data_IF_224604507647
#
_entry.id   IF_224604507647
#
_cell.length_a   1.000
_cell.length_b   1.000
_cell.length_c   1.000
_cell.angle_alpha   90.00
_cell.angle_beta   90.00
_cell.angle_gamma   90.00
#
_symmetry.space_group_name_H-M   'P 1'
#
loop_
_entity.id
_entity.type
_entity.pdbx_description
1 polymer ?
#
# COMPACT_ATOMS: atom_id res chain seq x y z
N UNK A 1 10.37 34.08 20.65
CA UNK A 1 9.72 33.77 19.37
C UNK A 1 7.89 34.25 19.61
N UNK A 2 7.27 34.90 19.46
CA UNK A 2 6.25 35.64 19.39
C UNK A 2 5.53 35.12 18.62
N UNK A 3 4.34 34.27 18.68
CA UNK A 3 3.38 33.71 17.81
C UNK A 3 2.33 34.74 17.64
N UNK A 4 1.30 35.20 16.72
CA UNK A 4 0.91 35.77 17.08
C UNK A 4 -0.84 35.48 15.45
N UNK A 5 -1.76 35.74 16.08
CA UNK A 5 -2.88 35.28 15.15
C UNK A 5 -3.15 36.42 14.03
N UNK A 6 -3.98 36.27 12.93
CA UNK A 6 -4.06 37.35 11.79
C UNK A 6 -4.60 38.60 12.37
N UNK A 7 -4.94 38.57 13.73
CA UNK A 7 -5.27 40.08 14.50
C UNK A 7 -4.72 40.38 15.48
N UNK A 8 -3.47 40.02 15.65
CA UNK A 8 -2.19 40.28 16.05
C UNK A 8 -2.29 39.89 17.56
N UNK A 9 -3.33 38.82 17.89
CA UNK A 9 -3.14 38.78 19.22
C UNK A 9 -2.30 37.38 19.47
N UNK A 10 -1.43 37.44 20.47
CA UNK A 10 -0.46 36.64 21.39
C UNK A 10 -1.10 34.96 21.07
N UNK A 11 -0.88 33.73 20.45
CA UNK A 11 -1.45 32.51 20.52
C UNK A 11 -0.29 32.04 21.37
N UNK A 12 -0.54 31.22 22.13
CA UNK A 12 0.43 30.39 22.54
C UNK A 12 0.73 29.28 21.88
N UNK A 13 1.79 28.32 21.79
CA UNK A 13 2.09 27.63 20.57
C UNK A 13 1.74 26.58 21.48
N UNK A 14 1.41 25.90 21.01
CA UNK A 14 0.95 23.93 21.23
C UNK A 14 2.52 23.23 20.38
N UNK A 15 3.23 22.90 21.27
CA UNK A 15 4.04 21.96 20.87
C UNK A 15 3.97 20.53 20.78
N UNK A 16 3.77 20.34 19.51
CA UNK A 16 3.92 18.58 19.30
C UNK A 16 5.35 17.71 19.33
N UNK A 17 5.40 16.63 20.21
CA UNK A 17 6.86 16.60 20.35
C UNK A 17 6.56 15.03 19.34
N UNK A 18 8.04 15.18 18.41
CA UNK A 18 8.35 14.15 17.22
C UNK A 18 8.94 13.23 17.89
N UNK A 19 9.08 12.36 18.25
CA UNK A 19 9.64 11.17 19.07
C UNK A 19 10.93 10.81 17.97
N UNK A 20 11.06 11.04 16.44
CA UNK A 20 12.36 10.59 15.97
C UNK A 20 13.31 10.97 15.98
N UNK A 21 14.05 9.81 16.59
CA UNK A 21 15.50 10.17 16.50
C UNK A 21 16.03 10.73 15.31
N UNK A 22 17.22 11.71 15.50
CA UNK A 22 17.99 12.28 14.47
C UNK A 22 18.56 11.30 13.50
N UNK A 23 19.21 10.24 13.96
CA UNK A 23 19.67 9.13 13.05
C UNK A 23 18.97 8.47 12.24
N UNK A 24 17.69 8.33 12.54
CA UNK A 24 16.71 7.57 11.67
C UNK A 24 16.37 8.62 9.93
N UNK A 25 16.91 9.37 10.34
CA UNK A 25 16.97 10.38 8.91
C UNK A 25 18.07 9.76 8.13
N UNK A 26 19.32 9.27 8.24
CA UNK A 26 20.27 9.51 7.51
C UNK A 26 20.12 7.76 6.75
N UNK A 27 21.15 7.92 5.83
CA UNK A 27 21.01 6.55 4.84
C UNK A 27 21.60 5.24 5.31
N UNK A 28 22.03 5.41 6.42
CA UNK A 28 22.54 4.62 7.29
C UNK A 28 23.30 2.98 7.04
N UNK A 29 24.56 3.72 5.69
CA UNK A 29 24.77 3.20 5.03
C UNK A 29 24.31 2.45 3.85
N UNK A 30 23.08 2.73 3.43
CA UNK A 30 22.58 2.51 2.10
C UNK A 30 22.79 3.29 1.08
N UNK A 31 22.92 3.17 0.05
CA UNK A 31 23.02 3.77 -1.40
C UNK A 31 22.24 4.94 -1.67
N UNK A 32 20.58 4.55 -1.13
CA UNK A 32 19.80 5.21 -1.37
C UNK A 32 18.66 5.15 0.37
N UNK A 33 18.13 5.75 -0.28
CA UNK A 33 16.71 6.24 1.08
C UNK A 33 15.58 4.72 1.15
N UNK A 34 15.16 4.55 -0.68
CA UNK A 34 14.48 3.37 -0.96
C UNK A 34 15.11 2.36 -0.26
N UNK A 35 16.25 1.90 -0.52
CA UNK A 35 16.82 0.21 -0.50
C UNK A 35 16.38 0.23 1.23
N UNK A 36 16.93 1.49 2.12
CA UNK A 36 17.07 1.50 3.45
C UNK A 36 15.60 1.16 3.74
N UNK A 37 14.68 1.90 3.09
CA UNK A 37 13.38 1.98 3.97
C UNK A 37 12.69 0.63 3.55
N UNK A 38 12.89 0.18 2.23
CA UNK A 38 12.60 -1.18 1.46
C UNK A 38 12.83 -2.24 2.96
N UNK A 39 14.20 -2.39 3.59
CA UNK A 39 15.00 -2.84 4.36
C UNK A 39 14.11 -2.83 5.75
N UNK A 40 13.38 -1.69 6.29
CA UNK A 40 13.25 -1.44 7.33
C UNK A 40 11.89 -1.87 7.85
N UNK A 41 11.20 -2.40 6.36
CA UNK A 41 9.88 -2.57 6.57
C UNK A 41 9.30 -3.88 7.63
N UNK A 42 10.00 -4.43 8.16
CA UNK A 42 9.97 -5.45 9.27
C UNK A 42 9.58 -5.23 10.54
N UNK A 43 10.16 -3.99 10.43
CA UNK A 43 10.36 -3.22 11.89
C UNK A 43 9.14 -2.42 11.79
N UNK A 44 9.00 -1.55 11.04
CA UNK A 44 8.11 -0.25 10.99
C UNK A 44 6.68 -1.23 11.21
N UNK A 45 5.91 -2.14 10.36
CA UNK A 45 5.00 -3.15 10.61
C UNK A 45 5.10 -3.50 11.98
N UNK A 46 5.96 -4.15 12.81
CA UNK A 46 6.25 -4.25 14.42
C UNK A 46 5.93 -3.15 15.21
N UNK A 47 6.58 -1.67 14.64
CA UNK A 47 5.85 -0.52 15.50
C UNK A 47 4.22 -0.28 15.26
N UNK A 48 4.42 -0.23 13.66
CA UNK A 48 2.87 -0.23 13.71
C UNK A 48 1.66 -0.51 14.37
N UNK A 49 1.81 -2.27 14.80
CA UNK A 49 0.83 -2.78 14.93
C UNK A 49 1.27 -3.64 16.79
N UNK A 50 2.11 -3.12 17.56
CA UNK A 50 2.81 -4.10 19.09
C UNK A 50 1.81 -3.14 19.88
N UNK A 51 1.30 -1.77 19.56
CA UNK A 51 0.63 -0.85 20.63
C UNK A 51 -0.77 -1.18 20.68
N UNK A 52 -1.86 -1.87 19.70
CA UNK A 52 -2.37 -2.02 18.80
C UNK A 52 -3.19 -3.55 18.78
N UNK A 53 -2.38 -4.37 19.85
CA UNK A 53 -2.83 -5.92 20.23
C UNK A 53 -2.68 -5.96 21.52
N UNK A 54 -3.95 -6.43 22.20
CA UNK A 54 -4.01 -6.46 23.79
C UNK A 54 -4.99 -7.51 23.60
N UNK A 55 -4.07 -8.74 24.48
CA UNK A 55 -4.74 -10.05 24.69
C UNK A 55 -4.99 -11.06 23.07
N UNK A 56 -3.94 -10.54 22.21
CA UNK A 56 -4.23 -11.28 21.03
C UNK A 56 -5.10 -10.72 19.96
N UNK A 57 -5.96 -9.50 20.68
CA UNK A 57 -7.04 -9.06 19.86
C UNK A 57 -6.79 -7.35 19.50
N UNK A 58 -7.15 -7.07 18.30
CA UNK A 58 -7.10 -6.13 17.82
C UNK A 58 -8.02 -4.86 18.74
N UNK A 59 -7.45 -3.63 19.61
CA UNK A 59 -7.38 -2.86 20.75
C UNK A 59 -7.12 -1.15 19.76
N UNK A 60 -7.83 0.08 19.53
CA UNK A 60 -7.83 1.47 19.46
C UNK A 60 -8.24 2.05 20.42
N UNK A 61 -8.09 1.77 21.56
CA UNK A 61 -8.68 2.28 22.74
C UNK A 61 -7.24 3.73 22.59
N UNK A 62 -6.37 3.36 22.82
CA UNK A 62 -5.11 4.29 23.03
C UNK A 62 -4.94 4.95 21.65
N UNK A 63 -5.58 4.89 20.45
CA UNK A 63 -5.65 5.91 19.22
C UNK A 63 -6.94 6.90 19.78
N UNK A 64 -7.75 6.46 20.74
CA UNK A 64 -9.09 7.06 21.09
C UNK A 64 -10.18 6.83 20.03
N UNK A 65 -9.97 5.86 19.00
CA UNK A 65 -10.87 4.99 17.88
C UNK A 65 -12.26 4.22 19.37
N UNK A 66 -13.42 4.47 18.56
CA UNK A 66 -14.38 3.99 19.69
C UNK A 66 -14.81 2.51 18.40
N UNK A 67 -15.39 1.58 19.30
CA UNK A 67 -15.94 0.46 18.45
C UNK A 67 -17.08 0.50 17.49
N UNK A 68 -17.81 1.87 18.54
CA UNK A 68 -19.09 2.22 17.32
C UNK A 68 -18.79 2.67 15.86
N UNK A 69 -17.64 3.28 16.26
CA UNK A 69 -17.02 3.42 14.72
C UNK A 69 -17.14 2.45 13.43
N UNK A 70 -16.76 1.08 14.04
CA UNK A 70 -17.08 0.22 13.12
C UNK A 70 -18.37 -1.00 12.95
N UNK A 71 -18.86 -0.52 14.19
CA UNK A 71 -20.33 -1.23 14.35
C UNK A 71 -21.70 -0.65 13.31
N UNK A 72 -21.29 0.63 13.47
CA UNK A 72 -22.53 1.77 13.37
C UNK A 72 -22.34 2.20 11.83
N UNK A 73 -21.62 1.75 11.21
CA UNK A 73 -21.55 1.91 9.33
C UNK A 73 -22.66 1.13 8.90
N UNK A 74 -23.01 1.71 7.94
CA UNK A 74 -23.54 0.75 6.73
C UNK A 74 -22.93 0.40 5.88
N UNK A 75 -21.44 1.12 5.19
CA UNK A 75 -20.75 1.30 4.32
C UNK A 75 -19.39 1.89 4.57
N UNK A 76 -18.65 1.84 3.65
CA UNK A 76 -16.75 2.76 3.84
C UNK A 76 -16.41 2.70 2.18
N UNK A 77 -15.92 4.38 2.70
CA UNK A 77 -15.56 4.96 1.67
C UNK A 77 -14.02 5.19 2.10
N UNK A 78 -13.25 4.61 1.34
CA UNK A 78 -11.57 5.07 1.20
C UNK A 78 -11.40 5.96 -0.06
N UNK A 79 -10.76 7.01 0.62
CA UNK A 79 -10.49 8.11 -0.22
C UNK A 79 -8.78 8.51 -0.34
N UNK A 80 -8.00 8.36 -1.42
CA UNK A 80 -6.59 8.36 -1.43
C UNK A 80 -5.99 8.85 -2.92
N UNK A 81 -4.78 8.78 -2.95
CA UNK A 81 -4.35 9.17 -4.05
C UNK A 81 -3.04 7.93 -3.98
N UNK A 82 -2.41 7.43 -5.38
CA UNK A 82 -1.05 6.76 -5.64
C UNK A 82 -1.70 5.69 -4.87
N UNK A 83 -0.01 5.31 -4.36
CA UNK A 83 0.01 4.11 -3.13
C UNK A 83 -0.93 3.75 -2.14
N UNK A 84 -1.29 4.97 -1.45
CA UNK A 84 -2.17 5.11 -0.23
C UNK A 84 -3.56 4.21 -1.01
N UNK A 85 -3.97 4.90 -2.59
CA UNK A 85 -5.17 4.18 -2.98
C UNK A 85 -5.33 3.02 -3.48
N UNK A 86 -4.09 2.28 -3.54
CA UNK A 86 -3.85 1.01 -3.52
C UNK A 86 -3.63 -0.05 -2.03
N UNK A 87 -3.38 0.68 -1.14
CA UNK A 87 -3.47 0.03 0.33
C UNK A 87 -5.19 0.03 0.13
N UNK A 88 -6.12 0.76 0.06
CA UNK A 88 -7.11 1.00 0.06
C UNK A 88 -8.19 -0.49 -0.64
N UNK A 89 -7.52 -0.41 -1.67
CA UNK A 89 -7.72 -2.30 -3.16
C UNK A 89 -7.45 -3.02 -2.19
N UNK A 90 -7.02 -3.23 -1.57
CA UNK A 90 -6.03 -4.35 -1.23
C UNK A 90 -7.45 -4.32 0.61
N UNK A 91 -7.67 -3.74 1.05
CA UNK A 91 -8.56 -3.11 2.54
C UNK A 91 -9.86 -3.81 1.66
N UNK A 92 -10.16 -3.21 0.87
CA UNK A 92 -11.74 -3.70 0.19
C UNK A 92 -11.93 -5.15 -0.47
N UNK A 93 -10.75 -5.51 -0.85
CA UNK A 93 -11.03 -6.84 -0.91
C UNK A 93 -11.18 -7.81 0.53
N UNK A 94 -10.26 -7.10 1.28
CA UNK A 94 -10.27 -7.82 2.76
C UNK A 94 -11.51 -7.96 3.09
N UNK A 95 -12.21 -6.16 3.18
CA UNK A 95 -13.66 -6.45 4.02
C UNK A 95 -14.83 -6.85 3.35
N UNK A 96 -14.50 -6.87 1.90
CA UNK A 96 -15.33 -7.74 1.18
C UNK A 96 -15.85 -8.99 1.60
N UNK A 97 -14.58 -9.75 1.47
CA UNK A 97 -14.65 -11.17 1.68
C UNK A 97 -14.76 -11.73 3.26
N UNK A 98 -14.31 -10.75 3.90
CA UNK A 98 -14.25 -11.10 5.84
C UNK A 98 -15.22 -10.65 6.60
N UNK A 99 -15.35 -9.42 6.15
CA UNK A 99 -16.74 -8.76 7.16
C UNK A 99 -17.94 -8.59 6.22
N UNK A 100 -17.96 -8.66 5.16
CA UNK A 100 -18.97 -8.89 3.80
C UNK A 100 -19.99 -7.06 4.11
N UNK A 101 -19.03 -5.98 4.52
CA UNK A 101 -19.49 -4.76 4.38
C UNK A 101 -19.52 -4.52 3.23
N UNK A 102 -20.06 -3.36 2.31
CA UNK A 102 -19.59 -2.55 1.04
C UNK A 102 -18.81 -1.80 1.49
N UNK A 103 -17.18 -1.88 0.69
CA UNK A 103 -16.22 -0.64 0.96
C UNK A 103 -16.07 -0.25 -1.10
N UNK A 104 -16.17 1.02 -0.98
CA UNK A 104 -15.84 1.58 -2.35
C UNK A 104 -14.25 2.02 -1.83
N UNK A 105 -13.70 2.16 -3.21
CA UNK A 105 -12.27 3.32 -3.00
C UNK A 105 -12.51 4.17 -3.79
N UNK A 106 -12.61 5.29 -3.49
CA UNK A 106 -12.12 6.70 -4.87
C UNK A 106 -11.30 6.77 -5.08
N UNK A 107 -10.50 7.08 -6.18
CA UNK A 107 -9.31 8.67 -6.21
C UNK A 107 -9.76 9.93 -5.81
N UNK A 108 -9.08 10.18 -4.65
CA UNK A 108 -9.60 11.78 -3.69
C UNK A 108 -9.21 12.92 -4.88
N UNK A 109 -9.06 12.83 -6.01
CA UNK A 109 -9.02 13.58 -7.00
C UNK A 109 -10.18 13.43 -7.67
N UNK A 110 -10.94 12.67 -7.85
CA UNK A 110 -12.16 12.18 -8.21
C UNK A 110 -13.46 12.40 -8.05
N UNK A 111 -13.20 12.19 -6.34
CA UNK A 111 -14.20 11.78 -5.42
C UNK A 111 -15.34 12.91 -5.31
N UNK A 112 -14.74 14.71 -5.25
CA UNK A 112 -15.99 15.21 -4.95
C UNK A 112 -16.70 15.72 -6.40
N UNK A 113 -16.13 15.23 -7.44
CA UNK A 113 -16.87 15.41 -8.53
C UNK A 113 -17.65 14.10 -9.05
N UNK A 114 -17.52 12.81 -8.51
CA UNK A 114 -18.66 12.12 -9.04
C UNK A 114 -19.79 11.91 -8.06
N UNK A 115 -19.64 13.17 -7.74
CA UNK A 115 -21.20 13.11 -6.44
C UNK A 115 -21.45 11.78 -5.92
N UNK A 116 -20.38 11.60 -4.86
CA UNK A 116 -20.55 10.23 -4.28
C UNK A 116 -21.58 10.18 -2.95
N UNK A 117 -22.13 8.91 -3.68
CA UNK A 117 -23.16 8.59 -1.99
C UNK A 117 -22.57 8.67 -0.81
N UNK A 118 -22.75 9.73 0.07
CA UNK A 118 -22.09 9.81 1.52
C UNK A 118 -23.08 10.59 2.04
N UNK A 119 -23.41 9.77 3.68
CA UNK A 119 -24.08 10.15 4.92
C UNK A 119 -23.74 10.05 5.88
N UNK A 120 -24.73 9.84 6.99
CA UNK A 120 -23.58 9.90 8.60
C UNK A 120 -24.00 8.32 8.76
N UNK A 121 -24.12 7.32 7.78
CA UNK A 121 -23.83 5.72 7.97
C UNK A 121 -22.72 5.58 7.50
N UNK A 122 -22.20 6.27 6.54
CA UNK A 122 -20.66 6.53 5.63
C UNK A 122 -19.21 6.34 6.74
N UNK A 123 -19.01 5.23 6.64
CA UNK A 123 -17.41 5.34 7.57
C UNK A 123 -16.15 6.39 6.31
N UNK A 124 -16.15 7.32 6.49
CA UNK A 124 -14.94 7.83 5.16
C UNK A 124 -13.59 7.53 5.52
N UNK A 125 -12.49 6.96 5.29
CA UNK A 125 -11.31 6.27 5.59
C UNK A 125 -9.78 7.26 4.57
N UNK A 126 -9.55 8.30 5.16
CA UNK A 126 -8.64 8.98 4.24
C UNK A 126 -7.28 8.75 4.70
N UNK A 127 -6.75 8.35 3.30
CA UNK A 127 -5.22 7.78 3.29
C UNK A 127 -3.91 8.40 3.16
N UNK A 128 -3.44 8.87 3.75
CA UNK A 128 -2.20 9.50 3.38
C UNK A 128 -0.94 9.24 3.89
N UNK A 129 0.71 9.09 3.32
CA UNK A 129 1.57 9.13 3.79
C UNK A 129 1.67 10.09 4.70
N UNK A 130 2.00 11.07 4.14
CA UNK A 130 2.25 12.92 4.76
C UNK A 130 1.27 13.15 5.09
N UNK A 131 -0.41 13.02 5.32
CA UNK A 131 -0.97 13.56 5.79
C UNK A 131 -1.83 15.13 5.08
N UNK A 132 -1.01 15.36 4.08
CA UNK A 132 -0.72 16.66 3.10
C UNK A 132 -1.37 16.79 1.72
N UNK A 133 -2.12 15.78 1.27
CA UNK A 133 -2.10 15.20 0.25
C UNK A 133 -3.51 16.21 0.13
N UNK A 134 -3.72 17.14 -0.83
CA UNK A 134 -4.43 18.38 -1.18
C UNK A 134 -5.95 17.24 -1.37
N UNK A 135 -5.90 16.51 -2.21
CA UNK A 135 -7.42 15.92 -3.27
C UNK A 135 -7.72 15.29 -1.51
N UNK A 136 -6.72 14.32 -0.95
CA UNK A 136 -7.64 13.49 0.03
C UNK A 136 -7.85 14.71 1.42
N UNK A 137 -7.28 15.65 1.45
CA UNK A 137 -7.71 16.45 2.73
C UNK A 137 -9.19 17.26 1.71
N UNK A 138 -9.46 17.63 0.73
CA UNK A 138 -10.60 18.45 0.33
C UNK A 138 -11.82 17.34 0.39
N UNK A 139 -11.18 16.10 -0.26
CA UNK A 139 -12.19 14.80 -0.16
C UNK A 139 -12.73 14.56 1.72
N UNK A 140 -11.54 14.71 2.36
CA UNK A 140 -12.45 14.19 3.97
C UNK A 140 -13.32 15.55 4.14
N UNK A 141 -12.72 17.00 3.48
CA UNK A 141 -13.41 17.94 4.29
C UNK A 141 -15.69 17.92 3.45
N UNK A 142 -15.28 17.63 2.38
CA UNK A 142 -16.33 17.16 1.63
C UNK A 142 -17.42 16.06 2.18
N UNK A 143 -16.82 15.20 2.51
CA UNK A 143 -17.16 13.91 3.20
C UNK A 143 -17.69 14.57 4.63
N UNK A 144 -16.87 15.19 5.77
CA UNK A 144 -17.69 15.88 6.62
C UNK A 144 -18.92 16.33 6.49
N UNK A 145 -18.70 17.49 5.47
CA UNK A 145 -20.27 18.34 5.30
C UNK A 145 -21.08 17.76 4.69
N UNK A 146 -20.95 16.63 4.31
CA UNK A 146 -22.24 15.61 3.85
C UNK A 146 -22.72 14.65 5.12
N UNK A 147 -21.92 14.71 6.95
CA UNK A 147 -22.26 13.90 7.86
C UNK A 147 -21.39 12.84 7.90
N UNK A 148 -20.55 12.54 7.09
CA UNK A 148 -19.80 11.19 7.37
C UNK A 148 -18.98 11.39 8.56
N UNK A 149 -18.54 10.17 8.93
CA UNK A 149 -17.72 10.32 10.02
C UNK A 149 -15.83 9.49 9.37
N UNK A 150 -15.27 10.31 10.00
CA UNK A 150 -13.79 10.50 9.12
C UNK A 150 -12.93 10.12 9.62
N UNK A 151 -12.24 8.71 9.45
CA UNK A 151 -11.01 8.17 10.14
C UNK A 151 -9.99 8.13 8.87
N UNK A 152 -8.46 8.33 9.66
CA UNK A 152 -7.74 8.92 8.73
C UNK A 152 -6.53 7.67 8.90
N UNK A 153 -5.57 7.32 8.04
CA UNK A 153 -4.51 6.35 8.33
C UNK A 153 -3.26 6.98 7.64
N UNK A 154 -2.60 7.72 8.85
CA UNK A 154 -1.65 8.75 8.57
C UNK A 154 -0.20 8.43 9.15
N UNK A 155 1.21 8.73 8.24
CA UNK A 155 1.83 8.58 8.78
C UNK A 155 3.03 10.09 9.49
N UNK A 156 2.75 10.48 9.69
CA UNK A 156 2.61 12.24 10.11
C UNK A 156 1.45 12.82 10.92
N UNK A 157 2.04 12.84 12.30
CA UNK A 157 1.39 13.62 13.33
C UNK A 157 1.14 15.21 12.80
N UNK A 158 0.29 15.78 13.59
CA UNK A 158 -0.27 16.78 13.10
C UNK A 158 -0.19 17.61 12.02
N UNK A 159 -0.41 16.43 11.19
CA UNK A 159 -0.95 17.14 9.86
C UNK A 159 -2.09 17.49 9.07
N UNK A 160 -2.37 17.98 7.94
CA UNK A 160 -4.03 18.90 8.27
C UNK A 160 -4.35 17.74 7.94
N UNK A 161 -4.62 16.66 7.37
CA UNK A 161 -5.70 15.52 7.16
C UNK A 161 -6.03 15.02 8.74
N UNK A 162 -4.92 15.12 9.22
CA UNK A 162 -5.10 14.44 10.65
C UNK A 162 -6.09 15.33 11.49
N UNK A 163 -5.56 16.77 11.51
CA UNK A 163 -6.68 17.79 12.27
C UNK A 163 -7.80 17.76 11.85
N UNK A 164 -8.47 17.33 10.58
CA UNK A 164 -9.38 17.66 10.05
C UNK A 164 -10.53 16.70 10.30
N UNK A 165 -9.45 15.58 10.81
CA UNK A 165 -10.57 13.94 10.60
C UNK A 165 -11.02 14.02 11.94
N UNK A 166 -12.05 13.24 12.13
CA UNK A 166 -12.56 12.94 13.60
C UNK A 166 -11.82 11.91 14.25
N UNK A 167 -11.24 11.01 13.93
CA UNK A 167 -10.34 9.94 14.25
C UNK A 167 -9.01 9.77 13.45
N UNK A 168 -7.68 9.26 14.24
CA UNK A 168 -6.61 9.12 13.47
C UNK A 168 -6.25 7.96 14.16
N UNK A 169 -5.60 6.58 12.94
CA UNK A 169 -5.00 6.09 13.53
C UNK A 169 -3.15 5.98 12.72
N UNK A 170 -2.02 6.38 13.05
CA UNK A 170 -0.71 6.45 12.80
C UNK A 170 -0.29 5.73 12.36
N UNK A 171 0.58 4.88 11.42
CA UNK A 171 1.61 4.22 11.39
C UNK A 171 2.64 3.72 11.49
N UNK A 172 2.95 4.96 12.38
CA UNK A 172 4.41 4.69 13.26
C UNK A 172 5.87 4.17 12.26
N UNK A 173 5.26 4.22 10.93
CA UNK A 173 6.79 3.82 9.71
C UNK A 173 8.28 4.76 9.85
N UNK A 174 7.82 5.62 10.74
CA UNK A 174 8.92 6.27 11.05
C UNK A 174 9.18 7.33 9.65
N UNK A 175 10.23 7.97 9.55
CA UNK A 175 10.50 9.31 8.61
C UNK A 175 10.66 8.14 7.07
N UNK A 176 10.02 8.69 6.05
CA UNK A 176 9.77 7.84 4.22
C UNK A 176 10.57 9.66 4.10
N UNK A 177 11.95 9.09 3.33
CA UNK A 177 12.75 10.66 2.53
C UNK A 177 12.31 9.93 0.96
N UNK A 178 12.36 8.32 0.55
CA UNK A 178 12.33 8.49 -0.92
C UNK A 178 10.79 9.20 -1.53
N UNK A 179 10.99 9.56 -2.15
CA UNK A 179 9.48 10.33 -3.14
C UNK A 179 9.15 8.96 -3.68
N UNK A 180 9.43 7.94 -3.84
CA UNK A 180 8.75 6.76 -3.64
C UNK A 180 8.19 5.76 -2.86
N UNK A 181 6.86 6.00 -2.08
CA UNK A 181 6.48 5.48 -1.27
C UNK A 181 6.84 3.64 -1.08
N UNK A 182 7.47 3.38 0.28
CA UNK A 182 7.34 2.18 0.29
C UNK A 182 6.97 1.08 1.71
N UNK A 183 7.46 1.31 2.99
CA UNK A 183 7.33 1.06 4.00
C UNK A 183 5.74 1.86 4.44
N UNK A 184 5.87 3.27 4.00
CA UNK A 184 4.33 3.38 4.66
C UNK A 184 3.05 2.73 3.66
N UNK A 185 3.26 2.07 2.58
CA UNK A 185 2.34 1.45 2.01
C UNK A 185 2.41 -0.20 3.26
N UNK A 186 3.52 -0.57 3.29
CA UNK A 186 3.03 -1.48 4.04
C UNK A 186 2.83 -1.72 5.30
N UNK A 187 2.74 -0.66 6.27
CA UNK A 187 2.46 0.14 7.50
C UNK A 187 0.47 0.17 7.65
N UNK A 188 0.45 0.66 6.23
CA UNK A 188 -1.04 1.70 6.06
C UNK A 188 -1.71 -0.11 5.56
N UNK A 189 -1.33 -0.90 4.70
CA UNK A 189 -1.63 -2.31 5.13
C UNK A 189 -2.61 -2.98 6.62
N UNK A 190 -0.84 -3.11 7.56
CA UNK A 190 -1.06 -3.43 8.56
C UNK A 190 -2.30 -3.12 9.46
N UNK A 191 -2.69 -1.65 9.28
CA UNK A 191 -3.59 -0.39 9.87
C UNK A 191 -4.60 -1.47 9.38
N UNK A 192 -5.14 -1.40 8.14
CA UNK A 192 -6.07 -2.22 7.84
C UNK A 192 -6.46 -3.35 7.84
N UNK A 193 -5.37 -4.58 8.27
CA UNK A 193 -5.74 -5.62 8.60
C UNK A 193 -5.89 -5.04 9.84
N UNK A 194 -5.63 -4.63 11.10
CA UNK A 194 -6.34 -4.74 12.45
C UNK A 194 -7.59 -4.15 12.29
N UNK A 195 -7.85 -2.89 11.51
CA UNK A 195 -9.15 -3.02 11.17
C UNK A 195 -10.11 -3.83 10.79
N UNK A 196 -9.61 -4.68 9.40
CA UNK A 196 -10.22 -5.80 9.43
C UNK A 196 -11.20 -6.85 10.82
N UNK A 197 -9.69 -7.42 11.09
CA UNK A 197 -9.76 -7.90 12.43
C UNK A 197 -10.63 -7.74 13.29
N UNK A 198 -10.75 -6.41 13.95
CA UNK A 198 -11.43 -5.39 14.96
C UNK A 198 -12.95 -5.61 14.19
N UNK A 199 -13.29 -5.45 12.78
CA UNK A 199 -14.48 -5.08 12.27
C UNK A 199 -14.90 -6.61 12.36
N UNK A 200 -14.84 -7.79 12.22
CA UNK A 200 -14.94 -9.13 11.87
C UNK A 200 -15.60 -9.68 13.45
N UNK A 201 -14.49 -9.25 14.50
CA UNK A 201 -14.87 -9.52 15.60
C UNK A 201 -16.53 -9.00 16.44
N UNK A 202 -16.24 -7.44 16.12
CA UNK A 202 -17.36 -6.66 16.63
C UNK A 202 -18.59 -7.07 15.55
N UNK A 203 -18.68 -7.05 14.09
CA UNK A 203 -19.99 -7.47 13.85
C UNK A 203 -20.02 -9.24 14.16
N UNK A 204 -19.38 -10.25 14.81
CA UNK A 204 -19.75 -11.42 14.91
C UNK A 204 -19.25 -12.15 13.67
N UNK A 205 -18.78 -12.04 13.20
CA UNK A 205 -18.12 -12.64 11.44
C UNK A 205 -17.07 -13.62 12.10
N UNK A 206 -16.55 -13.11 13.05
CA UNK A 206 -15.24 -14.33 13.50
C UNK A 206 -15.66 -14.27 15.38
N UNK A 207 -15.20 -15.23 15.69
CA UNK A 207 -15.05 -15.61 16.93
C UNK A 207 -14.11 -14.92 17.52
N UNK A 208 -13.47 -14.93 19.09
CA UNK A 208 -11.97 -14.05 19.77
C UNK A 208 -10.89 -15.84 19.39
N UNK A 209 -11.21 -16.65 18.92
CA UNK A 209 -10.07 -17.15 18.56
C UNK A 209 -10.15 -17.31 17.62
N UNK A 210 -10.90 -17.12 16.21
CA UNK A 210 -10.44 -16.60 14.82
C UNK A 210 -9.73 -15.51 14.87
N UNK A 211 -10.55 -14.49 15.41
CA UNK A 211 -9.57 -13.02 15.94
C UNK A 211 -8.13 -13.20 16.32
N UNK A 212 -8.17 -13.90 17.14
CA UNK A 212 -6.67 -14.26 17.88
C UNK A 212 -5.46 -15.05 16.88
N UNK A 213 -6.29 -16.02 16.23
CA UNK A 213 -5.49 -16.51 14.61
C UNK A 213 -4.93 -15.84 13.58
N UNK A 214 -5.93 -14.71 13.47
CA UNK A 214 -5.31 -14.07 12.34
C UNK A 214 -4.49 -12.51 12.62
N UNK A 215 -4.74 -12.25 13.75
CA UNK A 215 -3.83 -11.55 14.06
C UNK A 215 -2.11 -11.91 14.66
N UNK A 216 -2.37 -13.29 15.07
CA UNK A 216 -1.09 -14.35 15.38
C UNK A 216 -0.55 -14.07 13.53
N UNK A 217 -1.10 -14.55 12.81
CA UNK A 217 -0.68 -14.14 11.40
C UNK A 217 -0.24 -13.28 10.95
N UNK A 218 -0.85 -12.10 11.21
CA UNK A 218 -0.17 -10.65 11.08
C UNK A 218 1.24 -10.25 12.05
N UNK A 219 1.36 -10.93 12.88
CA UNK A 219 2.29 -10.80 14.10
C UNK A 219 3.76 -11.33 13.42
N UNK A 220 3.21 -12.29 12.41
CA UNK A 220 4.54 -12.87 12.00
C UNK A 220 4.80 -12.48 10.68
N UNK A 221 3.98 -11.71 10.17
CA UNK A 221 4.18 -11.19 8.38
C UNK A 221 5.62 -10.30 8.92
N UNK A 222 6.47 -10.06 9.92
CA UNK A 222 7.64 -8.98 10.04
C UNK A 222 8.69 -10.24 9.70
N UNK A 223 8.82 -11.75 9.85
CA UNK A 223 9.44 -12.50 9.77
C UNK A 223 9.39 -13.43 8.50
N UNK A 224 8.40 -13.27 8.02
CA UNK A 224 7.82 -13.43 6.81
C UNK A 224 8.71 -12.45 5.56
N UNK A 225 8.63 -11.31 5.61
CA UNK A 225 9.28 -10.37 4.81
C UNK A 225 10.78 -10.08 5.01
N UNK A 226 11.46 -10.39 6.43
CA UNK A 226 12.60 -10.41 6.75
C UNK A 226 13.39 -11.51 5.43
N UNK A 227 12.67 -12.86 5.62
CA UNK A 227 12.88 -14.18 4.42
C UNK A 227 12.83 -13.84 3.18
N UNK A 228 11.84 -12.78 2.58
CA UNK A 228 11.84 -12.34 1.54
C UNK A 228 13.55 -11.22 1.04
N UNK A 229 13.36 -10.61 1.75
CA UNK A 229 14.40 -9.75 1.74
C UNK A 229 16.06 -10.64 1.96
N UNK A 230 15.82 -11.50 2.76
CA UNK A 230 17.09 -12.44 2.63
C UNK A 230 17.24 -12.72 0.64
N UNK A 231 16.23 -12.96 -0.33
CA UNK A 231 15.89 -13.34 -1.36
C UNK A 231 16.42 -12.10 -2.48
N UNK A 232 16.91 -11.07 -2.17
CA UNK A 232 17.31 -9.78 -3.26
C UNK A 232 18.06 -10.21 -4.02
N UNK A 233 19.19 -10.81 -3.52
CA UNK A 233 20.04 -11.17 -4.41
C UNK A 233 19.27 -12.22 -5.92
N UNK A 234 18.58 -12.91 -6.15
CA UNK A 234 17.68 -13.97 -6.92
C UNK A 234 16.72 -12.54 -7.33
N UNK A 235 16.14 -11.52 -6.92
CA UNK A 235 15.25 -10.50 -7.13
C UNK A 235 16.00 -9.58 -8.31
N UNK A 236 17.24 -9.55 -7.89
CA UNK A 236 18.21 -8.52 -8.55
C UNK A 236 18.96 -9.18 -9.24
N UNK A 237 19.17 -10.64 -9.98
CA UNK A 237 19.30 -11.34 -11.13
C UNK A 237 18.54 -11.61 -12.22
N UNK A 238 16.88 -11.41 -11.43
CA UNK A 238 15.80 -11.30 -12.50
C UNK A 238 15.27 -9.66 -12.70
N UNK A 239 15.55 -8.73 -12.01
CA UNK A 239 15.60 -7.41 -12.67
C UNK A 239 16.65 -6.92 -13.81
N UNK A 240 17.88 -8.00 -13.95
CA UNK A 240 18.00 -7.41 -14.76
C UNK A 240 17.82 -8.25 -16.18
N UNK A 241 16.82 -8.87 -16.20
CA UNK A 241 16.52 -9.67 -17.40
C UNK A 241 15.45 -8.70 -17.75
N UNK A 242 14.57 -7.45 -16.96
CA UNK A 242 13.75 -6.69 -17.87
C UNK A 242 14.11 -5.21 -17.69
N UNK A 243 15.57 -5.21 -17.41
CA UNK A 243 16.32 -4.10 -17.50
C UNK A 243 16.26 -3.01 -18.58
N UNK A 244 16.91 -3.51 -19.91
CA UNK A 244 16.03 -3.20 -21.23
C UNK A 244 14.59 -3.58 -21.79
N UNK A 245 13.58 -3.67 -20.88
CA UNK A 245 12.71 -3.54 -21.32
C UNK A 245 11.77 -1.86 -21.03
N UNK A 246 10.60 -1.61 -22.44
CA UNK A 246 10.01 -0.42 -22.99
C UNK A 246 8.84 -0.48 -21.87
N UNK A 247 8.21 -1.63 -22.32
CA UNK A 247 7.14 -1.82 -21.63
C UNK A 247 7.30 -3.46 -21.17
N UNK A 248 6.17 -3.29 -19.87
CA UNK A 248 6.08 -4.32 -19.25
C UNK A 248 4.60 -4.83 -18.52
N UNK A 249 3.94 -5.95 -18.71
CA UNK A 249 2.81 -6.18 -17.98
C UNK A 249 2.92 -7.06 -16.43
N UNK A 250 2.05 -6.38 -15.66
CA UNK A 250 2.09 -7.12 -15.12
C UNK A 250 0.56 -8.23 -14.79
N UNK A 251 0.35 -8.78 -14.01
CA UNK A 251 -0.67 -9.99 -14.32
C UNK A 251 -0.83 -10.97 -12.92
N UNK A 252 -2.47 -10.91 -12.47
CA UNK A 252 -2.38 -11.30 -11.15
C UNK A 252 -4.25 -11.57 -10.95
N UNK A 253 -4.40 -11.78 -10.29
CA UNK A 253 -5.58 -12.75 -9.83
C UNK A 253 -6.31 -12.18 -8.47
N UNK A 254 -7.57 -11.37 -7.93
CA UNK A 254 -8.09 -11.30 -6.91
C UNK A 254 -6.53 -9.85 -5.81
N UNK A 255 -6.31 -10.49 -4.83
CA UNK A 255 -5.25 -9.88 -3.89
C UNK A 255 -4.35 -9.66 -4.61
N UNK A 256 -3.63 -10.59 -5.14
CA UNK A 256 -2.20 -10.25 -6.19
C UNK A 256 -2.39 -9.67 -7.66
N UNK A 257 -3.62 -8.73 -7.84
CA UNK A 257 -4.15 -8.57 -8.98
C UNK A 257 -4.04 -7.07 -8.17
N UNK A 258 -4.02 -6.43 -6.80
CA UNK A 258 -4.37 -5.51 -6.18
C UNK A 258 -3.14 -5.16 -5.94
N UNK A 259 -2.33 -5.79 -5.94
CA UNK A 259 -0.52 -6.06 -4.91
C UNK A 259 0.12 -5.26 -6.65
N UNK A 260 -0.31 -5.84 -7.55
CA UNK A 260 0.72 -5.73 -8.61
C UNK A 260 0.28 -4.27 -9.40
N UNK A 261 -0.83 -3.63 -9.10
CA UNK A 261 -1.29 -2.23 -9.35
C UNK A 261 -0.15 -1.53 -8.37
N UNK A 262 0.30 -1.50 -7.59
CA UNK A 262 1.53 -0.85 -6.58
C UNK A 262 2.72 -1.57 -7.04
N UNK A 263 2.77 -2.42 -7.55
CA UNK A 263 4.23 -2.96 -7.96
C UNK A 263 4.33 -2.16 -9.37
N UNK A 264 3.41 -1.71 -10.29
CA UNK A 264 3.40 -1.34 -11.90
C UNK A 264 3.58 0.28 -11.22
N UNK A 265 3.45 0.68 -10.11
CA UNK A 265 2.81 2.17 -10.17
C UNK A 265 4.80 2.04 -9.67
N UNK A 266 5.60 1.43 -8.49
CA UNK A 266 6.83 1.46 -8.17
C UNK A 266 7.68 1.37 -9.46
N UNK A 267 7.25 0.57 -10.28
CA UNK A 267 8.25 0.37 -11.38
C UNK A 267 8.56 1.48 -12.66
N UNK A 268 7.19 2.18 -12.52
CA UNK A 268 7.15 3.48 -13.56
C UNK A 268 7.44 4.69 -12.54
N UNK A 269 7.34 4.82 -11.70
CA UNK A 269 7.97 6.07 -10.68
C UNK A 269 9.82 5.73 -11.01
N UNK A 270 10.03 4.61 -10.62
CA UNK A 270 11.49 4.88 -10.51
C UNK A 270 12.58 4.21 -12.02
N UNK A 271 11.76 3.31 -12.86
CA UNK A 271 12.20 3.53 -13.48
C UNK A 271 12.40 3.43 -15.16
N UNK A 272 11.05 4.17 -15.13
CA UNK A 272 10.34 4.81 -16.32
C UNK A 272 9.93 3.87 -17.23
N UNK A 273 10.50 2.83 -16.95
CA UNK A 273 9.21 1.28 -18.05
C UNK A 273 7.76 1.47 -17.74
N UNK A 274 7.00 1.83 -18.87
CA UNK A 274 6.07 1.83 -19.17
C UNK A 274 5.65 0.57 -18.61
N UNK A 275 4.62 0.43 -17.51
CA UNK A 275 4.19 -1.12 -17.05
C UNK A 275 2.56 -0.45 -17.17
N UNK A 276 1.82 -1.79 -16.94
CA UNK A 276 0.59 -2.03 -16.69
C UNK A 276 0.40 -3.52 -16.18
N UNK A 277 -1.11 -2.87 -15.12
CA UNK A 277 -1.14 -4.22 -14.34
C UNK A 277 -2.95 -4.41 -14.84
N UNK A 278 -2.90 -5.64 -14.84
CA UNK A 278 -4.28 -6.11 -15.24
C UNK A 278 -4.75 -7.55 -14.72
N UNK A 279 -6.65 -7.78 -14.27
CA UNK A 279 -6.49 -8.43 -13.48
C UNK A 279 -6.59 -9.92 -15.08
N UNK A 280 -5.88 -11.10 -14.37
CA UNK A 280 -5.34 -11.83 -15.53
C UNK A 280 -6.35 -12.46 -16.34
N UNK A 281 -7.89 -12.43 -16.30
CA UNK A 281 -9.00 -12.52 -16.81
C UNK A 281 -9.20 -11.49 -18.23
N UNK A 282 -8.78 -10.79 -17.41
CA UNK A 282 -9.16 -8.96 -18.58
C UNK A 282 -8.07 -9.10 -19.70
N UNK A 283 -6.50 -9.79 -19.64
CA UNK A 283 -6.17 -9.57 -20.78
C UNK A 283 -6.75 -10.08 -22.27
N UNK A 284 -7.87 -10.83 -22.01
CA UNK A 284 -8.59 -11.74 -23.36
C UNK A 284 -9.06 -10.84 -23.96
N UNK A 285 -9.77 -9.48 -23.15
CA UNK A 285 -10.77 -8.38 -24.01
C UNK A 285 -9.95 -7.31 -24.55
N UNK A 286 -8.75 -7.41 -25.20
CA UNK A 286 -8.00 -6.56 -25.75
C UNK A 286 -6.38 -6.54 -25.27
N UNK A 287 -6.23 -6.36 -24.53
CA UNK A 287 -4.70 -6.05 -23.85
C UNK A 287 -3.61 -7.43 -24.64
N UNK A 288 -4.03 -8.27 -24.43
CA UNK A 288 -3.59 -9.19 -25.01
C UNK A 288 -2.49 -9.44 -26.81
N UNK A 289 -3.44 -8.65 -27.39
CA UNK A 289 -2.67 -8.21 -28.42
C UNK A 289 -1.50 -7.59 -28.61
N UNK A 290 -1.15 -7.12 -27.48
CA UNK A 290 0.17 -6.36 -27.32
C UNK A 290 1.25 -7.47 -27.13
N UNK A 291 0.71 -8.82 -26.54
CA UNK A 291 1.79 -9.28 -26.35
C UNK A 291 2.63 -10.23 -27.58
N UNK A 292 3.52 -10.12 -27.56
CA UNK A 292 4.36 -10.32 -28.33
C UNK A 292 6.03 -10.98 -27.89
N UNK A 293 6.82 -11.63 -28.81
CA UNK A 293 7.87 -12.26 -28.70
C UNK A 293 8.98 -11.46 -27.95
N UNK A 294 9.05 -11.96 -26.54
CA UNK A 294 10.08 -11.38 -25.55
C UNK A 294 9.47 -10.44 -25.17
N UNK A 295 8.02 -10.06 -24.76
CA UNK A 295 7.03 -8.97 -24.20
C UNK A 295 7.42 -9.74 -22.36
N UNK A 296 7.77 -8.67 -21.91
CA UNK A 296 8.34 -9.38 -20.07
C UNK A 296 6.95 -8.97 -19.62
N UNK A 297 6.43 -10.29 -18.76
CA UNK A 297 5.28 -10.40 -18.05
C UNK A 297 5.74 -10.71 -16.90
N UNK A 298 5.26 -9.69 -15.62
CA UNK A 298 5.47 -10.41 -14.18
C UNK A 298 4.33 -11.22 -13.48
N UNK A 299 4.39 -12.11 -13.23
CA UNK A 299 3.09 -12.86 -12.74
C UNK A 299 3.57 -12.99 -11.33
N UNK A 300 2.24 -12.76 -10.50
CA UNK A 300 2.08 -12.81 -9.08
C UNK A 300 1.08 -14.16 -8.63
N UNK A 301 1.21 -15.14 -7.73
CA UNK A 301 0.68 -16.41 -7.45
C UNK A 301 0.64 -16.87 -6.35
N UNK A 302 -0.11 -16.34 -5.48
CA UNK A 302 -0.08 -16.36 -3.79
C UNK A 302 -1.16 -17.07 -3.63
N UNK A 303 -2.16 -16.67 -4.22
CA UNK A 303 -3.72 -17.13 -3.54
C UNK A 303 -4.18 -18.60 -4.14
N UNK A 304 -3.82 -19.71 -3.60
CA UNK A 304 -4.23 -21.34 -3.64
C UNK A 304 -5.44 -21.64 -4.68
N UNK A 305 -6.66 -20.99 -4.02
CA UNK A 305 -7.99 -20.95 -4.76
C UNK A 305 -7.81 -20.20 -6.14
N UNK A 306 -6.82 -19.91 -6.39
CA UNK A 306 -7.17 -19.08 -7.78
C UNK A 306 -6.26 -19.51 -8.82
N UNK A 307 -4.96 -20.01 -8.04
CA UNK A 307 -3.95 -20.79 -8.53
C UNK A 307 -4.00 -21.02 -10.48
N UNK A 308 -4.89 -22.10 -10.47
CA UNK A 308 -4.80 -22.58 -11.37
C UNK A 308 -5.49 -21.99 -12.67
N UNK A 309 -6.78 -20.89 -12.45
CA UNK A 309 -7.13 -20.02 -13.10
C UNK A 309 -5.65 -19.37 -13.98
N UNK A 310 -5.09 -18.62 -12.62
CA UNK A 310 -4.14 -17.71 -13.00
C UNK A 310 -2.16 -18.50 -13.58
N UNK A 311 -2.32 -19.80 -13.46
CA UNK A 311 -0.92 -20.38 -14.44
C UNK A 311 -2.18 -20.79 -15.87
N UNK A 312 -3.16 -20.66 -16.16
CA UNK A 312 -3.49 -21.04 -17.06
C UNK A 312 -3.18 -19.90 -18.06
N UNK A 313 -4.06 -18.42 -17.38
CA UNK A 313 -3.72 -17.33 -18.38
C UNK A 313 -1.95 -16.66 -18.36
N UNK A 314 -0.96 -17.77 -17.07
CA UNK A 314 0.39 -17.43 -17.43
C UNK A 314 0.69 -18.31 -19.09
N UNK A 315 0.01 -19.19 -18.80
CA UNK A 315 0.72 -20.30 -20.63
C UNK A 315 -0.54 -19.76 -21.49
N UNK A 316 -1.38 -19.11 -21.45
CA UNK A 316 -1.60 -17.91 -22.56
C UNK A 316 -0.84 -16.96 -23.09
N UNK A 317 -0.82 -16.35 -22.32
CA UNK A 317 0.44 -15.31 -22.67
C UNK A 317 2.15 -15.64 -23.13
N UNK A 318 2.52 -16.90 -22.27
CA UNK A 318 3.70 -17.39 -22.71
C UNK A 318 3.53 -17.79 -24.11
N UNK A 319 2.37 -18.65 -24.59
CA UNK A 319 2.27 -20.05 -25.74
C UNK A 319 2.29 -18.16 -26.94
N UNK A 320 2.30 -17.03 -26.81
CA UNK A 320 2.11 -15.76 -27.60
C UNK A 320 3.95 -15.27 -27.61
N UNK A 321 4.81 -16.19 -27.06
CA UNK A 321 6.10 -15.49 -26.81
C UNK A 321 6.53 -14.37 -25.19
N UNK A 322 5.87 -14.61 -24.86
CA UNK A 322 6.06 -13.97 -23.53
C UNK A 322 7.23 -14.20 -22.41
N UNK A 323 8.25 -13.37 -22.00
CA UNK A 323 9.00 -13.79 -21.22
C UNK A 323 8.53 -13.97 -19.80
N UNK A 324 8.32 -15.13 -18.76
CA UNK A 324 7.50 -14.58 -17.33
C UNK A 324 8.11 -14.73 -16.40
N UNK A 325 8.23 -13.64 -15.82
CA UNK A 325 8.92 -13.71 -14.50
C UNK A 325 7.86 -14.16 -13.59
N UNK A 326 7.83 -14.75 -12.56
CA UNK A 326 6.94 -15.56 -12.16
C UNK A 326 7.44 -15.33 -9.80
N UNK A 327 6.05 -14.70 -9.63
CA UNK A 327 6.39 -14.57 -8.12
C UNK A 327 5.26 -15.54 -7.49
N UNK A 328 5.46 -16.68 -6.78
CA UNK A 328 4.87 -17.66 -6.37
C UNK A 328 4.93 -17.88 -4.97
N UNK A 329 3.61 -18.10 -4.28
CA UNK A 329 4.47 -18.92 -2.99
C UNK A 329 4.96 -20.40 -2.88
N UNK A 330 5.74 -20.26 -2.49
CA UNK A 330 6.61 -22.26 -2.43
C UNK A 330 5.63 -23.10 -1.85
N UNK A 331 5.00 -22.91 -1.29
CA UNK A 331 3.79 -24.11 -1.72
C UNK A 331 2.71 -24.61 -2.80
N UNK A 332 2.85 -23.23 -3.27
CA UNK A 332 2.20 -23.28 -4.86
C UNK A 332 2.94 -23.86 -6.08
N UNK A 333 4.29 -23.83 -5.73
CA UNK A 333 5.42 -23.84 -6.57
C UNK A 333 5.51 -25.14 -7.00
N UNK A 334 4.61 -26.13 -7.11
CA UNK A 334 5.14 -27.60 -7.58
C UNK A 334 5.59 -27.75 -8.98
N UNK A 335 5.40 -28.69 -9.94
CA UNK A 335 6.02 -28.87 -11.13
C UNK A 335 5.66 -27.70 -12.31
N UNK A 336 6.79 -26.44 -11.86
CA UNK A 336 6.48 -24.72 -12.96
C UNK A 336 7.42 -25.60 -14.28
N UNK A 337 7.05 -24.62 -15.25
CA UNK A 337 7.88 -24.60 -16.76
C UNK A 337 9.32 -23.65 -16.46
N UNK A 338 10.39 -24.93 -17.07
CA UNK A 338 11.51 -24.61 -16.48
C UNK A 338 12.04 -23.05 -17.31
N UNK A 339 11.12 -23.00 -18.32
CA UNK A 339 11.27 -21.37 -19.04
C UNK A 339 10.66 -20.28 -18.13
N UNK A 340 10.29 -20.36 -16.91
CA UNK A 340 9.86 -19.21 -16.25
C UNK A 340 11.09 -18.77 -15.34
N UNK A 341 11.15 -17.43 -15.26
CA UNK A 341 12.25 -16.88 -14.27
C UNK A 341 11.22 -17.06 -12.86
N UNK A 342 11.39 -17.61 -12.05
CA UNK A 342 10.98 -17.63 -11.05
C UNK A 342 11.12 -17.54 -9.00
N UNK A 343 10.85 -16.59 -8.67
CA UNK A 343 10.62 -16.11 -7.25
C UNK A 343 9.72 -16.55 -6.38
N UNK A 344 10.58 -17.91 -5.32
CA UNK A 344 9.44 -18.73 -4.53
C UNK A 344 9.85 -17.34 -3.11
N UNK A 345 8.40 -17.26 -3.11
CA UNK A 345 7.89 -16.46 -1.81
C UNK A 345 7.35 -17.33 -0.95
N UNK A 346 7.86 -16.94 0.60
CA UNK A 346 7.91 -17.83 2.14
C UNK A 346 6.08 -17.87 2.49
N UNK A 347 5.70 -19.39 2.96
CA UNK A 347 4.67 -19.51 3.09
C UNK A 347 4.05 -18.86 3.76
N UNK A 348 2.55 -18.07 3.81
CA UNK A 348 1.59 -17.58 5.02
C UNK A 348 0.34 -17.93 4.65
N UNK A 349 -1.02 -17.64 5.54
CA UNK A 349 -2.10 -17.50 5.33
C UNK A 349 -2.14 -16.66 3.86
N UNK A 350 -3.12 -17.28 2.53
CA UNK A 350 -3.31 -15.82 0.96
C UNK A 350 -3.44 -14.50 1.57
N UNK A 351 -4.46 -14.40 2.39
CA UNK A 351 -4.84 -12.93 2.85
C UNK A 351 -3.34 -12.55 2.83
N UNK A 352 -2.38 -12.68 3.62
CA UNK A 352 -1.49 -12.10 4.15
C UNK A 352 -0.40 -12.06 3.41
N UNK A 353 -0.46 -12.28 1.98
CA UNK A 353 0.78 -12.66 1.25
C UNK A 353 1.11 -11.77 0.47
N UNK A 354 -0.03 -10.51 0.89
CA UNK A 354 0.26 -9.33 0.01
C UNK A 354 1.48 -8.38 0.51
N UNK A 355 1.44 -8.51 1.63
CA UNK A 355 2.50 -7.88 2.67
C UNK A 355 4.14 -8.43 2.11
N UNK A 356 4.51 -9.48 2.12
CA UNK A 356 5.76 -10.32 1.32
C UNK A 356 6.30 -10.44 0.06
N UNK A 357 5.01 -10.51 -0.50
CA UNK A 357 5.08 -10.09 -2.27
C UNK A 357 5.39 -8.63 -2.53
N UNK A 358 4.60 -7.72 -2.20
CA UNK A 358 5.22 -6.04 -2.39
C UNK A 358 6.27 -6.00 -1.81
N UNK A 359 7.07 -6.35 -0.90
CA UNK A 359 8.32 -6.65 -1.07
C UNK A 359 9.43 -6.81 -1.70
N UNK A 360 8.72 -7.90 -2.49
CA UNK A 360 9.26 -8.64 -4.00
C UNK A 360 9.44 -7.58 -4.82
N UNK A 361 8.35 -6.83 -4.98
CA UNK A 361 7.77 -5.97 -6.24
C UNK A 361 8.45 -4.79 -5.92
N UNK A 362 8.64 -4.33 -4.69
CA UNK A 362 9.61 -2.67 -4.58
C UNK A 362 11.02 -3.37 -5.05
N UNK A 363 11.49 -4.39 -4.04
CA UNK A 363 13.26 -5.26 -4.78
C UNK A 363 13.15 -4.87 -6.26
N UNK A 364 12.36 -5.61 -7.00
CA UNK A 364 12.25 -4.90 -8.25
C UNK A 364 12.00 -4.46 -9.01
N UNK A 365 11.55 -3.28 -8.64
CA UNK A 365 11.85 -1.78 -9.14
C UNK A 365 12.77 -1.15 -8.79
N UNK A 366 12.89 -1.29 -7.17
CA UNK A 366 14.49 -0.70 -7.20
C UNK A 366 15.81 -0.92 -7.85
N UNK A 367 16.11 -2.44 -7.67
CA UNK A 367 16.60 -3.22 -9.00
C UNK A 367 16.77 -2.60 -10.34
N UNK A 368 15.77 -2.88 -10.72
CA UNK A 368 15.87 -2.09 -12.05
C UNK A 368 16.42 -0.83 -12.17
N UNK A 369 15.76 0.24 -11.68
CA UNK A 369 16.34 2.02 -11.83
C UNK A 369 17.78 1.96 -11.16
N UNK A 370 18.42 1.26 -9.83
CA UNK A 370 19.76 1.36 -9.41
C UNK A 370 20.37 0.52 -10.80
N UNK A 371 19.96 -0.99 -11.41
CA UNK A 371 20.61 -0.82 -12.64
C UNK A 371 20.98 -0.10 -13.67
N UNK A 372 20.01 0.54 -13.75
CA UNK A 372 19.80 1.39 -14.88
C UNK A 372 20.41 2.99 -14.75
N UNK A 373 20.94 2.57 -13.12
CA UNK A 373 22.20 4.27 -13.16
C UNK A 373 21.13 5.15 -12.58
N UNK A 374 19.60 5.40 -12.51
CA UNK A 374 18.29 6.29 -11.99
C UNK A 374 19.14 6.94 -10.49
N UNK A 375 18.92 7.35 -9.88
CA UNK A 375 18.73 8.24 -8.51
C UNK A 375 17.06 7.78 -8.26
N UNK A 376 17.28 6.96 -7.68
CA UNK A 376 15.92 6.25 -7.12
C UNK A 376 14.98 6.88 -5.83
N UNK A 377 15.98 7.71 -5.20
CA UNK A 377 15.54 8.66 -4.45
C UNK A 377 14.64 9.76 -4.80
N UNK A 378 15.44 10.41 -5.92
CA UNK A 378 14.34 11.44 -6.40
C UNK A 378 14.29 11.46 -7.95
N UNK A 379 12.92 10.33 -8.46
CA UNK A 379 13.05 10.53 -9.79
C UNK A 379 12.39 11.48 -10.47
N UNK A 380 12.49 11.39 -11.84
CA UNK A 380 12.26 12.73 -13.08
C UNK A 380 11.13 13.27 -12.11
N UNK A 381 10.83 14.68 -12.43
CA UNK A 381 9.97 15.18 -12.38
C UNK A 381 8.86 14.95 -10.96
N UNK A 382 9.64 15.21 -10.04
CA UNK A 382 9.18 14.33 -8.75
C UNK A 382 7.33 15.43 -7.99
N UNK A 383 6.64 14.59 -8.07
CA UNK A 383 5.43 14.86 -7.41
C UNK A 383 5.43 14.79 -5.90
N UNK A 384 6.14 15.83 -5.23
CA UNK A 384 5.83 15.90 -4.20
C UNK A 384 5.63 16.62 -3.50
N UNK A 385 4.65 16.88 -2.97
CA UNK A 385 3.31 17.86 -2.60
C UNK A 385 4.03 19.36 -2.18
N UNK A 386 4.92 18.85 -1.18
CA UNK A 386 6.18 20.18 -0.90
C UNK A 386 6.37 21.00 -1.73
N UNK A 387 6.81 20.41 -3.32
CA UNK A 387 7.30 21.31 -4.49
C UNK A 387 5.85 21.93 -5.12
N UNK A 388 4.87 21.27 -5.24
CA UNK A 388 3.53 21.78 -5.68
C UNK A 388 3.46 22.93 -5.07
N UNK A 389 3.45 23.32 -3.53
CA UNK A 389 2.97 24.62 -2.74
C UNK A 389 4.02 25.91 -3.34
N UNK A 390 5.09 25.42 -3.77
CA UNK A 390 5.95 26.58 -4.55
C UNK A 390 5.73 27.05 -5.49
N UNK A 391 4.94 26.24 -6.11
CA UNK A 391 4.49 27.02 -7.73
C UNK A 391 2.70 27.01 -7.73
N UNK A 392 2.28 26.90 -6.93
CA UNK A 392 0.56 26.92 -6.75
C UNK A 392 0.56 28.10 -6.37
N UNK A 393 1.39 28.84 -5.18
CA UNK A 393 1.56 30.02 -4.41
C UNK A 393 2.05 30.85 -5.20
N UNK A 394 2.39 30.80 -6.47
CA UNK A 394 3.17 31.90 -7.32
C UNK A 394 1.76 32.31 -8.66
N UNK A 395 1.04 31.36 -8.92
CA UNK A 395 -0.28 31.26 -9.54
C UNK A 395 -1.41 32.19 -9.34
N UNK A 396 -2.18 32.31 -7.88
CA UNK A 396 -2.90 32.89 -7.09
C UNK A 396 -2.35 34.03 -6.38
N UNK A 397 -1.01 34.68 -6.19
CA UNK A 397 -0.94 36.06 -5.92
C UNK A 397 -0.85 37.06 -7.05
#
# INVERSE_FOLDING_TARGET
MVLTDLNDNVVEPEFLSVDWELNSAGKNGYPFYMEKEIMEQPEAIKNTIKDRIVNGLPDFTSDGVPDSLFTDCDRICVVACGTAMHAGLVAQALVKSIVHVQMDVELASEFMYSDPVIDEKTLVIAVSQSGETIDTLEALKYAKRQGAKCLSVINVKGSSIARESDYVLYTAAGPEIAVASTKAYTTQLSVFYLVVAKMALLRGVYTEEQTKSFIAELERVPEVMQKVLEKRRDIHVIAKKILEAKDLFMIGRGLDYSILLEGSLKLKEVSYIHSEAYASGELKHGPIALITTNTPVVATVTQEKLMSKELSNIKEVKSRGADIVLFIKEALSGDLDTEYQVIKLPDMQDEFMVLPASVALQLLAYYVSSDKGFDVDKPRNPVSYTHLRAHETDQYL
#
